data_IF_248978544817
#
_entry.id   IF_248978544817
#
_cell.length_a   1.000
_cell.length_b   1.000
_cell.length_c   1.000
_cell.angle_alpha   90.00
_cell.angle_beta   90.00
_cell.angle_gamma   90.00
#
_symmetry.space_group_name_H-M   'P 1'
#
loop_
_entity.id
_entity.type
_entity.pdbx_description
1 polymer ?
#
# COMPACT_ATOMS: atom_id res chain seq x y z
N UNK A 1 -3.56 -18.21 7.81
CA UNK A 1 -2.31 -17.72 8.41
C UNK A 1 -2.81 -16.99 9.98
N UNK A 2 -1.98 -17.16 10.80
CA UNK A 2 -1.68 -16.39 12.08
C UNK A 2 -0.55 -15.12 11.80
N UNK A 3 -0.92 -14.56 12.64
CA UNK A 3 -1.07 -12.88 12.58
C UNK A 3 0.72 -12.92 12.10
N UNK A 4 1.48 -13.52 13.05
CA UNK A 4 2.56 -13.69 12.37
C UNK A 4 3.21 -13.98 10.79
N UNK A 5 2.14 -14.83 10.37
CA UNK A 5 2.50 -15.19 8.67
C UNK A 5 1.60 -14.37 7.71
N UNK A 6 0.87 -13.62 8.33
CA UNK A 6 0.23 -12.39 7.02
C UNK A 6 1.48 -11.73 7.06
N UNK A 7 1.45 -11.16 8.24
CA UNK A 7 2.39 -10.43 8.05
C UNK A 7 3.95 -10.49 7.40
N UNK A 8 4.68 -11.62 7.51
CA UNK A 8 6.03 -12.17 6.81
C UNK A 8 5.39 -12.12 5.36
N UNK A 9 4.29 -12.88 5.00
CA UNK A 9 3.64 -12.93 3.59
C UNK A 9 3.58 -11.61 3.04
N UNK A 10 2.93 -10.45 3.86
CA UNK A 10 2.89 -9.34 2.43
C UNK A 10 4.05 -8.44 3.05
N UNK A 11 5.35 -8.74 3.72
CA UNK A 11 6.49 -8.26 3.53
C UNK A 11 7.36 -8.35 2.73
N UNK A 12 7.14 -9.93 2.56
CA UNK A 12 8.04 -10.43 1.79
C UNK A 12 8.49 -10.32 0.21
N UNK A 13 9.61 -10.06 -0.12
CA UNK A 13 9.86 -9.91 -1.60
C UNK A 13 8.89 -8.42 -1.75
N UNK A 14 9.08 -8.13 -3.41
CA UNK A 14 8.52 -7.25 -3.86
C UNK A 14 7.07 -7.16 -4.23
N UNK A 15 6.54 -7.99 -3.51
CA UNK A 15 4.83 -7.92 -4.22
C UNK A 15 4.23 -6.69 -3.73
N UNK A 16 3.23 -6.71 -5.15
CA UNK A 16 2.36 -5.10 -5.29
C UNK A 16 1.05 -5.66 -4.36
N UNK A 17 0.69 -4.52 -3.95
CA UNK A 17 -0.65 -4.61 -3.11
C UNK A 17 -1.66 -4.04 -4.13
N UNK A 18 -2.99 -4.44 -4.46
CA UNK A 18 -4.02 -4.08 -5.28
C UNK A 18 -4.81 -3.49 -4.53
N UNK A 19 -4.67 -1.85 -4.68
CA UNK A 19 -5.27 -1.15 -3.47
C UNK A 19 -7.12 -1.34 -4.23
N UNK A 20 -8.10 -1.36 -3.34
CA UNK A 20 -9.48 -1.40 -4.14
C UNK A 20 -9.98 -0.45 -3.29
N UNK A 21 -10.91 0.72 -3.70
CA UNK A 21 -11.43 1.53 -3.46
C UNK A 21 -13.06 1.95 -4.41
N UNK A 22 -13.89 2.77 -3.91
CA UNK A 22 -15.17 3.12 -4.46
C UNK A 22 -15.02 4.36 -4.83
N UNK A 23 -15.43 4.70 -6.76
CA UNK A 23 -15.82 5.80 -7.07
C UNK A 23 -16.85 6.87 -6.79
N UNK A 24 -16.97 7.66 -7.07
CA UNK A 24 -17.64 8.77 -6.85
C UNK A 24 -19.30 8.39 -7.49
N UNK A 25 -18.74 7.39 -8.79
CA UNK A 25 -20.22 7.43 -9.36
C UNK A 25 -20.42 6.09 -9.11
N UNK A 26 -19.97 5.52 -7.84
CA UNK A 26 -20.41 4.06 -7.10
C UNK A 26 -19.49 2.94 -7.62
N UNK A 27 -18.57 2.99 -9.19
CA UNK A 27 -17.92 2.16 -9.47
C UNK A 27 -16.71 1.32 -8.53
N UNK A 28 -16.55 0.46 -9.00
CA UNK A 28 -15.34 -0.26 -7.81
C UNK A 28 -13.99 0.37 -8.65
N UNK A 29 -12.61 0.67 -8.33
CA UNK A 29 -11.46 1.31 -8.73
C UNK A 29 -10.15 0.37 -8.06
N UNK A 30 -9.65 -0.46 -8.66
CA UNK A 30 -8.83 -1.26 -8.39
C UNK A 30 -7.18 -1.09 -9.33
N UNK A 31 -6.36 -0.74 -8.39
CA UNK A 31 -4.70 0.12 -9.26
C UNK A 31 -3.94 -0.86 -8.11
N UNK A 32 -2.48 -1.65 -9.06
CA UNK A 32 -1.59 -1.92 -7.79
C UNK A 32 -0.68 -1.00 -7.17
N UNK A 33 0.00 -0.94 -5.95
CA UNK A 33 1.02 0.23 -5.53
C UNK A 33 1.78 -0.95 -4.83
N UNK A 34 3.06 -0.03 -5.02
CA UNK A 34 4.07 -0.60 -3.98
C UNK A 34 3.90 -0.29 -2.80
N UNK A 35 4.26 -0.95 -1.49
CA UNK A 35 3.67 -0.75 -0.21
C UNK A 35 4.54 -1.32 0.99
N UNK A 36 4.63 -0.21 2.15
CA UNK A 36 5.39 -1.06 3.30
C UNK A 36 4.55 -1.60 4.29
N UNK A 37 4.90 -2.26 5.51
CA UNK A 37 4.05 -2.45 6.37
C UNK A 37 4.89 -1.93 7.41
N UNK A 38 4.18 -1.15 8.07
CA UNK A 38 4.71 -0.47 9.54
C UNK A 38 3.76 -0.49 10.71
N UNK A 39 4.70 -1.27 11.40
CA UNK A 39 3.47 -1.56 12.61
C UNK A 39 1.92 -2.61 12.39
N UNK A 40 1.07 -1.84 12.90
CA UNK A 40 -0.43 -1.98 12.59
C UNK A 40 -0.80 -1.12 11.18
N UNK A 41 -0.03 -0.46 10.16
CA UNK A 41 -0.31 0.37 9.11
C UNK A 41 0.32 -0.53 7.80
N UNK A 42 -0.90 0.03 6.82
CA UNK A 42 -0.38 -0.47 5.31
C UNK A 42 -0.02 1.42 4.90
N UNK A 43 1.29 1.21 4.14
CA UNK A 43 1.82 3.01 4.02
C UNK A 43 2.52 2.37 2.39
N UNK A 44 2.37 3.78 1.87
CA UNK A 44 2.18 3.99 0.75
C UNK A 44 1.93 5.48 0.15
N UNK A 45 2.59 5.60 -1.11
CA UNK A 45 2.83 7.23 -2.00
C UNK A 45 1.81 7.32 -3.04
N UNK A 46 1.30 8.13 -3.04
CA UNK A 46 0.43 8.10 -4.18
C UNK A 46 0.93 9.76 -5.27
N UNK A 47 0.78 9.25 -6.20
CA UNK A 47 0.92 10.76 -7.38
C UNK A 47 0.15 11.55 -7.51
N UNK A 48 0.09 13.09 -7.57
CA UNK A 48 -0.55 14.01 -7.44
C UNK A 48 -1.59 13.93 -8.54
N UNK A 49 -2.68 13.97 -8.05
CA UNK A 49 -4.04 14.23 -9.06
C UNK A 49 -4.65 12.78 -9.09
N UNK A 50 -4.11 12.04 -8.76
CA UNK A 50 -4.53 10.70 -8.56
C UNK A 50 -6.32 10.46 -8.25
N UNK A 51 -6.92 9.23 -8.87
CA UNK A 51 -7.98 8.94 -8.56
C UNK A 51 -8.04 8.56 -7.28
N UNK A 52 -7.16 7.98 -6.59
CA UNK A 52 -7.42 7.21 -5.38
C UNK A 52 -7.14 8.14 -4.19
N UNK A 53 -6.24 9.35 -4.70
CA UNK A 53 -5.46 10.56 -3.42
C UNK A 53 -7.20 11.35 -3.47
N UNK A 54 -7.53 11.61 -4.77
CA UNK A 54 -8.87 12.56 -4.48
C UNK A 54 -10.26 11.69 -3.93
N UNK A 55 -10.42 10.26 -4.22
CA UNK A 55 -10.76 9.53 -3.43
C UNK A 55 -10.68 9.30 -2.01
N UNK A 56 -9.58 9.12 -1.51
CA UNK A 56 -9.24 8.97 -0.37
C UNK A 56 -9.38 9.97 0.67
N UNK A 57 -9.60 11.11 0.48
CA UNK A 57 -9.90 12.62 0.70
C UNK A 57 -11.24 12.81 1.13
N UNK A 58 -12.50 12.34 0.50
CA UNK A 58 -13.61 12.02 1.08
C UNK A 58 -14.26 10.85 1.66
N UNK A 59 -13.68 9.62 1.38
CA UNK A 59 -14.32 8.20 1.46
C UNK A 59 -12.59 7.62 1.64
N UNK A 60 -12.50 7.35 2.90
CA UNK A 60 -11.64 6.32 3.30
C UNK A 60 -11.71 5.16 3.88
N UNK A 61 -12.27 4.32 3.35
CA UNK A 61 -12.78 3.22 3.16
C UNK A 61 -11.67 2.81 1.64
N UNK A 62 -10.97 1.22 2.30
CA UNK A 62 -10.27 0.98 1.45
C UNK A 62 -9.82 -0.64 1.69
N UNK A 63 -9.47 -1.15 0.79
CA UNK A 63 -9.11 -2.80 0.88
C UNK A 63 -7.82 -2.93 -0.02
N UNK A 64 -6.75 -3.40 0.72
CA UNK A 64 -5.54 -3.89 -0.37
C UNK A 64 -5.12 -5.76 -0.04
N UNK A 65 -5.66 -5.76 -1.23
CA UNK A 65 -4.97 -7.48 -1.25
C UNK A 65 -3.78 -7.69 -1.85
N UNK A 66 -2.95 -8.75 -1.30
CA UNK A 66 -1.89 -8.80 -1.56
C UNK A 66 -1.77 -10.55 -1.88
N UNK A 67 -1.39 -11.22 -3.50
CA UNK A 67 -1.33 -12.64 -3.36
C UNK A 67 0.22 -13.06 -4.13
N UNK A 68 0.01 -14.34 -3.61
CA UNK A 68 1.20 -15.18 -4.55
C UNK A 68 0.62 -15.28 -6.03
N UNK A 69 1.72 -15.42 -7.03
CA UNK A 69 1.37 -15.51 -8.22
C UNK A 69 1.51 -17.01 -8.54
N UNK A 70 2.36 -17.64 -7.57
CA UNK A 70 2.44 -19.12 -7.67
C UNK A 70 1.67 -20.53 -7.09
N UNK A 71 1.50 -21.11 -7.46
CA UNK A 71 0.83 -22.02 -6.84
C UNK A 71 2.04 -23.10 -5.88
N UNK A 72 1.26 -23.70 -4.57
CA UNK A 72 -0.23 -23.23 -4.11
C UNK A 72 -0.47 -21.71 -3.56
N UNK A 73 -1.54 -21.20 -4.39
CA UNK A 73 -1.83 -19.88 -4.24
C UNK A 73 -2.09 -19.61 -2.45
N UNK A 74 -1.56 -18.35 -2.35
CA UNK A 74 -2.01 -17.57 -0.66
C UNK A 74 -2.54 -16.17 -1.28
N UNK A 75 -3.04 -15.83 -0.02
CA UNK A 75 -3.24 -14.13 -0.52
C UNK A 75 -3.75 -14.19 1.10
N UNK A 76 -3.42 -12.51 1.07
CA UNK A 76 -4.10 -11.40 2.09
C UNK A 76 -4.89 -10.39 1.91
N UNK A 77 -5.99 -10.62 2.34
CA UNK A 77 -6.74 -9.05 2.09
C UNK A 77 -6.53 -8.02 3.51
N UNK A 78 -6.64 -6.97 3.53
CA UNK A 78 -6.51 -5.88 4.84
C UNK A 78 -7.74 -5.11 3.71
N UNK A 79 -8.71 -4.85 5.23
CA UNK A 79 -9.61 -3.85 5.14
C UNK A 79 -9.28 -2.69 6.39
N UNK A 80 -9.34 -1.76 5.94
CA UNK A 80 -9.25 -0.55 6.87
C UNK A 80 -9.70 0.89 6.64
N UNK A 81 -9.22 2.17 7.30
CA UNK A 81 -9.24 3.42 6.77
C UNK A 81 -8.00 4.24 6.56
N UNK A 82 -7.73 4.79 5.37
CA UNK A 82 -6.88 5.20 4.97
C UNK A 82 -6.71 6.86 5.66
N UNK A 83 -5.46 7.24 5.73
CA UNK A 83 -5.38 8.79 6.01
C UNK A 83 -4.11 9.35 5.37
N UNK A 84 -4.78 10.44 4.57
CA UNK A 84 -3.65 10.87 3.85
C UNK A 84 -2.76 12.07 3.68
N UNK A 85 -1.53 12.24 3.72
CA UNK A 85 -0.85 13.41 4.08
C UNK A 85 0.21 13.98 3.68
N UNK A 86 0.22 15.30 3.01
CA UNK A 86 0.70 15.91 1.97
C UNK A 86 2.15 17.09 2.74
N UNK A 87 2.60 15.76 4.12
CA UNK A 87 3.45 16.62 5.26
C UNK A 87 5.02 15.88 3.93
N UNK A 88 5.67 16.48 4.13
CA UNK A 88 7.37 16.02 3.51
C UNK A 88 7.80 15.30 4.07
N UNK A 89 8.18 15.25 5.37
CA UNK A 89 8.50 14.14 6.34
C UNK A 89 7.99 12.60 6.18
N UNK A 90 6.52 12.84 6.20
CA UNK A 90 5.80 11.21 5.78
C UNK A 90 6.40 10.83 4.63
N UNK A 91 5.88 12.10 3.67
CA UNK A 91 6.08 11.31 2.16
C UNK A 91 7.61 11.09 2.25
N UNK A 92 8.78 11.68 2.69
CA UNK A 92 9.99 11.14 2.67
C UNK A 92 10.01 9.57 3.13
N UNK A 93 10.01 9.60 4.38
CA UNK A 93 9.71 8.36 5.24
C UNK A 93 9.30 7.28 4.48
N UNK A 94 8.15 7.50 3.99
CA UNK A 94 6.96 6.20 3.38
C UNK A 94 7.63 6.24 2.13
N UNK A 95 8.21 7.11 1.16
CA UNK A 95 9.41 6.88 0.16
C UNK A 95 10.85 6.31 0.51
N UNK A 96 11.65 6.58 1.02
CA UNK A 96 12.75 5.70 1.26
C UNK A 96 11.97 4.23 1.55
N UNK A 97 11.60 4.09 2.56
CA UNK A 97 10.91 2.65 3.07
C UNK A 97 10.43 1.80 1.57
N UNK A 98 9.45 2.73 0.88
CA UNK A 98 9.29 1.85 -0.65
C UNK A 98 10.80 2.08 -1.66
N UNK A 99 11.48 2.80 -1.70
CA UNK A 99 12.46 2.63 -2.55
C UNK A 99 13.93 1.63 -2.42
N UNK A 100 13.55 1.27 -0.95
CA UNK A 100 14.83 0.41 -0.16
C UNK A 100 13.87 -1.26 -0.76
N UNK A 101 12.49 -1.44 -0.44
CA UNK A 101 12.09 -2.79 -0.83
C UNK A 101 11.92 -2.88 -2.07
N UNK A 102 11.53 -2.26 -2.86
CA UNK A 102 11.14 -2.37 -4.64
C UNK A 102 12.21 -1.96 -5.66
N UNK A 103 12.81 -0.88 -5.11
CA UNK A 103 14.29 -0.58 -6.30
C UNK A 103 15.27 -0.35 -5.33
N UNK A 104 16.26 -1.82 -4.80
CA UNK A 104 17.28 -1.79 -4.48
C UNK A 104 18.44 -1.77 -5.17
N UNK A 105 18.52 -1.16 -6.09
CA UNK A 105 19.29 -0.56 -7.03
C UNK A 105 19.83 0.75 -6.86
N UNK A 106 18.31 1.58 -6.67
CA UNK A 106 18.45 3.26 -6.81
C UNK A 106 18.65 4.21 -5.58
N UNK A 107 19.10 4.80 -5.44
CA UNK A 107 19.98 5.41 -4.22
C UNK A 107 17.88 5.67 -3.58
N UNK A 108 17.96 5.50 -2.49
CA UNK A 108 16.48 5.45 -1.23
C UNK A 108 16.57 6.86 -1.18
N UNK A 109 17.15 7.68 -1.18
CA UNK A 109 17.21 9.06 -0.79
C UNK A 109 17.03 9.66 -1.51
N UNK A 110 17.44 9.78 -3.40
CA UNK A 110 16.79 10.26 -4.34
C UNK A 110 15.73 10.17 -4.87
N UNK A 111 15.40 9.39 -4.65
CA UNK A 111 13.87 8.55 -5.33
C UNK A 111 12.67 9.11 -3.94
N UNK A 112 12.96 9.13 -2.66
CA UNK A 112 12.55 9.34 -1.87
C UNK A 112 11.96 11.36 -2.04
N UNK A 113 13.22 12.00 -2.02
CA UNK A 113 13.44 13.36 -3.10
C UNK A 113 12.52 13.60 -3.76
N UNK A 114 12.26 12.19 -4.73
CA UNK A 114 11.52 13.11 -5.97
C UNK A 114 10.31 13.16 -5.68
N UNK A 115 9.72 12.07 -4.80
CA UNK A 115 8.64 11.55 -4.50
C UNK A 115 7.88 13.26 -3.83
N UNK A 116 9.01 13.52 -3.36
CA UNK A 116 8.71 15.12 -2.26
C UNK A 116 7.90 16.48 -3.18
N UNK A 117 9.63 16.27 -3.88
CA UNK A 117 9.71 17.35 -5.21
C UNK A 117 8.51 17.48 -6.12
N UNK A 118 8.26 16.13 -6.37
CA UNK A 118 6.92 16.11 -7.39
C UNK A 118 5.28 16.42 -6.86
N UNK A 119 5.29 16.35 -5.21
CA UNK A 119 4.18 16.71 -4.63
C UNK A 119 3.53 15.41 -4.38
N UNK A 120 3.94 14.24 -4.31
CA UNK A 120 3.44 13.02 -3.82
C UNK A 120 3.00 13.08 -2.37
N UNK A 121 1.73 12.19 -2.14
CA UNK A 121 1.12 12.18 -0.81
C UNK A 121 1.11 11.07 -0.32
N UNK A 122 1.81 10.45 1.66
CA UNK A 122 1.44 9.82 2.01
C UNK A 122 0.42 8.90 2.18
N UNK A 123 -0.02 7.77 2.35
CA UNK A 123 -1.04 7.16 2.64
C UNK A 123 -0.63 5.88 4.02
N UNK A 124 -1.43 6.25 4.68
CA UNK A 124 -1.64 5.00 6.05
C UNK A 124 -2.79 4.37 5.93
N UNK A 125 -3.10 3.14 5.90
CA UNK A 125 -3.93 2.80 6.35
C UNK A 125 -3.99 1.52 7.70
N UNK A 126 -5.18 2.01 8.43
CA UNK A 126 -4.99 1.73 9.94
C UNK A 126 -5.60 0.33 9.28
N UNK A 127 -5.34 -0.72 10.01
CA UNK A 127 -5.54 -2.31 9.85
C UNK A 127 -6.91 -2.99 10.50
N UNK A 128 -7.81 -3.00 10.34
CA UNK A 128 -9.37 -3.17 10.96
C UNK A 128 -9.70 -4.41 10.75
N UNK A 129 -9.35 -5.25 9.56
CA UNK A 129 -9.94 -6.67 9.27
C UNK A 129 -8.90 -7.17 8.37
N UNK A 130 -8.59 -8.64 8.52
CA UNK A 130 -7.32 -9.53 8.12
C UNK A 130 -7.88 -10.69 7.37
N UNK A 131 -7.94 -11.12 6.07
CA UNK A 131 -8.24 -12.02 5.80
C UNK A 131 -7.63 -12.90 5.00
N UNK A 132 -6.88 -13.98 5.70
CA UNK A 132 -5.26 -14.21 5.17
C UNK A 132 -5.71 -16.06 5.36
N UNK A 133 -5.20 -16.19 4.03
CA UNK A 133 -5.56 -17.41 3.27
C UNK A 133 -4.05 -18.61 2.64
N UNK A 134 -4.20 -19.52 2.77
CA UNK A 134 -2.54 -20.25 2.12
C UNK A 134 -2.70 -21.53 1.63
N UNK A 135 -2.11 -21.98 0.38
CA UNK A 135 -2.20 -23.26 0.45
C UNK A 135 -3.45 -23.50 -0.79
N UNK A 136 -3.91 -22.72 -1.20
CA UNK A 136 -5.15 -22.59 -1.88
C UNK A 136 -4.85 -23.32 -3.49
N UNK A 137 -5.04 -24.47 -3.51
CA UNK A 137 -4.61 -25.63 -4.63
C UNK A 137 -5.16 -26.92 -4.76
#
# INVERSE_FOLDING_TARGET
MTDGEWRSFVAAGVRLGHVALMREDGRPHVTPVCFVLEGDEVAFVLSPGSVKGRRLAHDRRVAVCVSDERQPYSFVTIEGQARVSADADQVRRIGTAIAERYYPSQSADELAETFVRQGFTAVHIGIANVIARSGLG
#
